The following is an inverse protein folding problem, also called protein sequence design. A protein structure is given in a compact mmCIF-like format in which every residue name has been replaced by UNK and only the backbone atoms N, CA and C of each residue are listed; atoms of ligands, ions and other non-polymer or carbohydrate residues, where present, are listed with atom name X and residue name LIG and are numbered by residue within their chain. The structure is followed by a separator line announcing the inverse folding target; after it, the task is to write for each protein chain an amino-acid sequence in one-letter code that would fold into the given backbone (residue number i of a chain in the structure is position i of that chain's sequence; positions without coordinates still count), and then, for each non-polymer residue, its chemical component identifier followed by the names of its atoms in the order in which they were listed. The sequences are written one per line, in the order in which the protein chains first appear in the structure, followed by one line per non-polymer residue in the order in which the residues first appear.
data_IF_807930572479
#
_entry.id   IF_807930572479
#
_cell.length_a   1.000
_cell.length_b   1.000
_cell.length_c   1.000
_cell.angle_alpha   90.00
_cell.angle_beta   90.00
_cell.angle_gamma   90.00
#
_symmetry.space_group_name_H-M   'P 1'
#
loop_
_entity.id
_entity.type
_entity.pdbx_description
1 polymer ?
#
# COMPACT_ATOMS: atom_id res chain seq x y z
N UNK A 1 -77.22 -17.47 31.08
CA UNK A 1 -75.60 -17.94 30.38
C UNK A 1 -75.08 -19.34 30.80
N UNK A 2 -74.52 -19.70 29.38
CA UNK A 2 -74.17 -21.26 29.16
C UNK A 2 -73.12 -21.15 30.08
N UNK A 3 -72.85 -22.92 30.75
CA UNK A 3 -71.42 -23.09 31.73
C UNK A 3 -69.79 -22.46 31.26
N UNK A 4 -70.18 -22.84 29.28
CA UNK A 4 -69.04 -22.63 28.97
C UNK A 4 -68.13 -21.50 28.76
N UNK A 5 -68.94 -19.99 29.50
CA UNK A 5 -68.60 -18.43 29.34
C UNK A 5 -67.77 -18.25 30.98
N UNK A 6 -68.37 -18.83 31.99
CA UNK A 6 -67.99 -18.99 33.09
C UNK A 6 -66.33 -19.25 33.44
N UNK A 7 -65.75 -20.37 32.62
CA UNK A 7 -64.57 -20.96 32.67
C UNK A 7 -63.18 -19.89 31.91
N UNK A 8 -63.87 -19.82 30.76
CA UNK A 8 -62.53 -18.57 30.18
C UNK A 8 -61.89 -17.46 30.94
N UNK A 9 -62.53 -17.25 31.77
CA UNK A 9 -62.01 -15.56 32.40
C UNK A 9 -60.90 -15.91 33.69
N UNK A 10 -60.79 -17.21 34.16
CA UNK A 10 -60.12 -18.10 35.21
C UNK A 10 -58.83 -18.81 34.63
N UNK A 11 -59.15 -19.26 33.35
CA UNK A 11 -57.99 -20.27 32.74
C UNK A 11 -56.42 -19.37 32.36
N UNK A 12 -55.43 -19.36 33.64
CA UNK A 12 -54.27 -18.71 33.37
C UNK A 12 -53.06 -18.89 31.90
N UNK A 13 -54.18 -19.99 31.58
CA UNK A 13 -53.22 -20.60 30.14
C UNK A 13 -53.31 -19.31 28.89
N UNK A 14 -54.18 -18.35 29.40
CA UNK A 14 -54.59 -17.51 28.31
C UNK A 14 -54.20 -16.52 28.18
N UNK A 15 -53.60 -16.17 29.30
CA UNK A 15 -53.33 -14.48 29.59
C UNK A 15 -51.56 -14.68 28.66
N UNK A 16 -51.61 -13.18 28.10
CA UNK A 16 -50.32 -13.38 27.03
C UNK A 16 -49.07 -12.85 28.82
N UNK A 17 -48.30 -14.17 29.07
CA UNK A 17 -47.11 -13.83 29.16
C UNK A 17 -46.33 -13.08 28.56
N UNK A 18 -46.89 -11.70 30.14
CA UNK A 18 -45.32 -10.87 29.75
C UNK A 18 -44.06 -11.19 29.99
N UNK A 19 -43.51 -11.65 29.31
CA UNK A 19 -41.95 -11.96 29.52
C UNK A 19 -41.03 -10.74 29.53
N UNK A 20 -41.10 -10.62 31.22
CA UNK A 20 -40.32 -8.77 31.06
C UNK A 20 -38.81 -9.18 30.08
N UNK A 21 -39.01 -8.16 29.39
CA UNK A 21 -37.17 -8.34 28.83
C UNK A 21 -36.47 -8.31 29.91
N UNK A 22 -35.40 -9.40 30.04
CA UNK A 22 -34.34 -9.29 30.97
C UNK A 22 -33.82 -7.96 31.15
N UNK A 23 -33.78 -7.61 32.33
CA UNK A 23 -33.55 -6.67 33.19
C UNK A 23 -31.73 -6.71 33.14
N UNK A 24 -31.05 -6.01 32.36
CA UNK A 24 -29.58 -6.06 32.18
C UNK A 24 -29.07 -5.29 33.04
N UNK A 25 -28.43 -5.70 34.27
CA UNK A 25 -27.64 -5.06 34.83
C UNK A 25 -26.71 -4.56 34.77
N UNK A 26 -26.31 -3.30 34.47
CA UNK A 26 -25.28 -2.18 34.08
C UNK A 26 -24.06 -2.97 34.68
N UNK A 27 -24.29 -3.84 35.84
CA UNK A 27 -23.08 -4.66 37.18
C UNK A 27 -22.90 -5.52 36.23
N UNK A 28 -24.15 -6.78 35.54
CA UNK A 28 -23.42 -7.56 34.66
C UNK A 28 -22.82 -7.47 33.40
N UNK A 29 -22.77 -6.40 32.71
CA UNK A 29 -22.31 -6.17 31.79
C UNK A 29 -20.85 -5.65 31.80
N UNK A 30 -21.16 -4.68 33.36
CA UNK A 30 -19.48 -4.10 33.45
C UNK A 30 -18.56 -5.93 34.00
N UNK A 31 -19.05 -6.17 34.67
CA UNK A 31 -18.54 -8.04 34.81
C UNK A 31 -18.12 -8.46 33.06
N UNK A 32 -18.66 -9.02 32.31
CA UNK A 32 -18.95 -9.32 31.32
C UNK A 32 -17.84 -8.89 30.50
N UNK A 33 -17.70 -7.03 30.40
CA UNK A 33 -16.46 -6.68 29.99
C UNK A 33 -15.13 -6.95 30.17
N UNK A 34 -15.26 -6.86 32.03
CA UNK A 34 -13.90 -6.61 32.66
C UNK A 34 -13.55 -8.48 32.22
N UNK A 35 -14.50 -9.37 32.20
CA UNK A 35 -14.19 -11.09 31.49
C UNK A 35 -13.72 -10.58 30.10
N UNK A 36 -13.98 -9.95 29.73
CA UNK A 36 -13.22 -10.08 28.05
C UNK A 36 -12.17 -9.38 28.43
N UNK A 37 -11.84 -8.42 28.86
CA UNK A 37 -10.66 -7.80 28.89
C UNK A 37 -9.32 -8.90 29.82
N UNK A 38 -10.08 -9.44 30.70
CA UNK A 38 -9.21 -10.43 31.34
C UNK A 38 -8.49 -11.73 31.02
N UNK A 39 -9.65 -12.36 29.83
CA UNK A 39 -9.64 -13.25 28.61
C UNK A 39 -8.20 -13.13 28.06
N UNK A 40 -7.55 -11.74 27.59
CA UNK A 40 -6.43 -11.58 26.59
C UNK A 40 -6.89 -11.28 25.46
N UNK A 41 -8.36 -11.75 24.65
CA UNK A 41 -9.19 -11.75 23.98
C UNK A 41 -9.27 -9.98 22.94
N UNK A 42 -8.94 -8.99 23.75
CA UNK A 42 -8.93 -7.83 23.07
C UNK A 42 -7.50 -7.61 22.43
N UNK A 43 -6.55 -8.08 23.78
CA UNK A 43 -4.78 -8.07 23.22
C UNK A 43 -4.62 -9.07 21.56
N UNK A 44 -5.04 -10.12 21.74
CA UNK A 44 -4.97 -10.90 20.79
C UNK A 44 -5.83 -10.31 19.49
N UNK A 45 -6.93 -9.73 19.53
CA UNK A 45 -7.35 -9.31 18.24
C UNK A 45 -6.66 -7.95 17.91
N UNK A 46 -6.01 -7.22 18.61
CA UNK A 46 -5.32 -5.98 18.36
C UNK A 46 -4.25 -6.25 17.68
N UNK A 47 -3.31 -7.11 18.34
CA UNK A 47 -2.25 -7.94 17.74
C UNK A 47 -2.33 -8.40 16.47
N UNK A 48 -3.47 -9.32 15.78
CA UNK A 48 -3.76 -9.80 14.91
C UNK A 48 -3.85 -8.80 14.11
N UNK A 49 -4.68 -7.39 14.67
CA UNK A 49 -5.09 -6.06 13.42
C UNK A 49 -4.01 -5.66 13.06
N UNK A 50 -3.05 -5.12 14.17
CA UNK A 50 -1.50 -4.77 13.95
C UNK A 50 -0.75 -5.64 12.97
N UNK A 51 -0.28 -7.07 13.37
CA UNK A 51 -0.01 -7.53 12.36
C UNK A 51 -0.28 -7.70 10.82
N UNK A 52 -1.57 -7.93 11.13
CA UNK A 52 -2.09 -8.09 9.25
C UNK A 52 -1.94 -6.45 8.81
N UNK A 53 -2.47 -5.77 9.38
CA UNK A 53 -1.71 -3.98 9.00
C UNK A 53 -0.34 -4.03 8.24
N UNK A 54 0.14 -4.53 9.12
CA UNK A 54 2.08 -4.22 8.92
C UNK A 54 2.57 -5.21 8.06
N UNK A 55 2.08 -6.30 7.36
CA UNK A 55 2.33 -7.41 6.50
C UNK A 55 1.40 -6.90 4.98
N UNK A 56 0.33 -6.13 5.27
CA UNK A 56 -0.22 -5.26 4.39
C UNK A 56 1.15 -4.54 3.88
N UNK A 57 2.02 -3.66 4.61
CA UNK A 57 2.55 -2.66 4.22
C UNK A 57 3.82 -2.98 3.44
N UNK A 58 4.18 -4.34 4.29
CA UNK A 58 5.22 -4.73 3.65
C UNK A 58 5.27 -5.29 2.52
N UNK A 59 4.25 -6.20 2.27
CA UNK A 59 3.97 -6.98 0.80
C UNK A 59 3.61 -5.87 -0.03
N UNK A 60 3.54 -4.54 0.18
CA UNK A 60 3.00 -3.32 -0.69
C UNK A 60 4.14 -2.72 -1.36
N UNK A 61 5.02 -2.53 -0.29
CA UNK A 61 6.85 -1.57 -0.32
C UNK A 61 7.53 -2.47 -1.14
N UNK A 62 7.15 -3.92 -1.04
CA UNK A 62 8.13 -4.76 -1.47
C UNK A 62 8.32 -4.99 -2.84
N UNK A 63 6.57 -4.75 -2.95
CA UNK A 63 6.14 -5.21 -4.52
C UNK A 63 6.46 -4.22 -5.31
N UNK A 64 6.26 -2.74 -4.96
CA UNK A 64 6.79 -1.78 -5.32
C UNK A 64 7.95 -1.32 -5.97
N UNK A 65 8.91 -1.91 -4.20
CA UNK A 65 9.98 -1.62 -4.61
C UNK A 65 10.82 -2.93 -5.48
N UNK A 66 10.37 -3.74 -6.02
CA UNK A 66 10.78 -4.64 -6.87
C UNK A 66 10.56 -3.84 -8.86
N UNK A 67 9.46 -3.04 -8.72
CA UNK A 67 8.69 -3.28 -9.60
C UNK A 67 9.69 -1.29 -10.12
N UNK A 68 9.67 -0.87 -9.24
CA UNK A 68 10.30 0.51 -9.19
C UNK A 68 12.05 0.58 -9.50
N UNK A 69 12.78 -0.54 -8.60
CA UNK A 69 14.59 -0.40 -9.03
C UNK A 69 14.53 -1.41 -9.80
N UNK A 70 13.70 -1.99 -10.51
CA UNK A 70 13.70 -2.91 -11.89
C UNK A 70 13.94 -1.56 -12.70
N UNK A 71 13.01 -0.83 -12.99
CA UNK A 71 12.38 0.06 -14.01
C UNK A 71 13.73 1.53 -13.61
N UNK A 72 13.71 2.11 -12.72
CA UNK A 72 14.82 2.56 -12.39
C UNK A 72 16.05 1.94 -12.74
N UNK A 73 16.87 1.52 -12.36
CA UNK A 73 17.81 0.18 -12.86
C UNK A 73 18.08 0.66 -14.39
N UNK A 74 17.49 0.15 -15.21
CA UNK A 74 17.31 -0.33 -16.43
C UNK A 74 17.26 1.47 -17.31
N UNK A 75 16.36 2.34 -16.83
CA UNK A 75 16.37 3.61 -17.58
C UNK A 75 17.29 4.55 -17.36
N UNK A 76 18.13 4.37 -16.14
CA UNK A 76 19.59 4.59 -15.40
C UNK A 76 20.86 4.06 -16.70
N UNK A 77 20.35 2.86 -17.04
CA UNK A 77 21.45 1.97 -17.90
C UNK A 77 21.27 2.69 -19.24
N UNK A 78 19.98 3.19 -19.35
CA UNK A 78 19.85 3.85 -20.77
C UNK A 78 20.20 5.05 -20.96
N UNK A 79 20.32 5.59 -19.82
CA UNK A 79 20.79 7.34 -20.14
C UNK A 79 21.94 7.00 -20.38
N UNK A 80 22.85 6.57 -19.13
CA UNK A 80 24.57 6.23 -19.53
C UNK A 80 24.62 5.78 -20.76
N UNK A 81 23.74 4.86 -21.84
CA UNK A 81 24.47 4.58 -23.16
C UNK A 81 23.93 5.71 -23.76
N UNK A 82 22.61 6.47 -23.88
CA UNK A 82 22.58 7.70 -24.82
C UNK A 82 23.92 8.89 -24.81
N UNK A 83 23.94 8.89 -23.76
CA UNK A 83 25.33 9.98 -22.78
C UNK A 83 26.75 9.28 -23.82
N UNK A 84 26.84 8.08 -23.43
CA UNK A 84 27.91 7.73 -24.37
C UNK A 84 27.96 7.76 -26.16
N UNK A 85 26.64 7.55 -26.31
CA UNK A 85 26.43 7.44 -28.20
C UNK A 85 26.74 8.41 -28.86
N UNK A 86 27.01 9.73 -27.90
CA UNK A 86 27.09 11.03 -28.54
C UNK A 86 26.36 11.69 -29.89
N UNK A 87 25.45 11.02 -29.35
CA UNK A 87 23.71 11.87 -30.98
C UNK A 87 23.66 10.19 -31.97
N UNK A 88 24.48 9.04 -31.82
CA UNK A 88 24.02 8.26 -32.63
C UNK A 88 22.94 7.13 -32.44
N UNK A 89 21.88 7.53 -31.87
CA UNK A 89 20.44 6.55 -31.85
C UNK A 89 20.61 5.48 -31.97
N UNK A 90 20.85 5.34 -33.66
CA UNK A 90 20.16 4.14 -34.54
C UNK A 90 20.77 2.59 -33.69
N UNK A 91 22.45 3.15 -32.99
CA UNK A 91 22.60 1.42 -32.28
C UNK A 91 22.43 1.25 -31.09
N UNK A 92 21.11 2.13 -30.52
CA UNK A 92 20.39 1.95 -29.25
C UNK A 92 19.14 1.46 -29.45
N UNK A 93 18.57 1.49 -30.99
CA UNK A 93 17.10 0.94 -31.05
C UNK A 93 16.90 -0.25 -30.01
N UNK A 94 17.66 -1.24 -29.76
CA UNK A 94 17.18 -2.14 -29.35
C UNK A 94 16.97 -1.98 -28.00
N UNK A 95 17.77 -1.27 -27.38
CA UNK A 95 17.93 -0.92 -25.79
C UNK A 95 16.89 0.13 -25.43
N UNK A 96 16.77 1.12 -26.35
CA UNK A 96 15.37 1.90 -26.18
C UNK A 96 14.14 1.31 -26.38
N UNK A 97 13.74 0.26 -27.39
CA UNK A 97 12.35 -0.70 -26.77
C UNK A 97 12.20 -1.49 -26.17
N UNK A 98 13.53 -2.17 -25.35
CA UNK A 98 13.76 -3.24 -24.42
C UNK A 98 13.04 -2.58 -22.86
N UNK A 99 13.77 -1.13 -23.01
CA UNK A 99 13.50 -0.37 -21.22
C UNK A 99 12.35 0.71 -21.69
N UNK A 100 11.86 0.51 -22.45
CA UNK A 100 10.17 1.11 -23.13
C UNK A 100 9.15 -0.09 -22.53
N UNK A 101 8.97 -1.17 -23.13
CA UNK A 101 8.04 -2.43 -22.67
C UNK A 101 8.64 -2.82 -21.33
N UNK A 102 10.28 -2.44 -20.81
CA UNK A 102 9.11 -2.93 -19.26
C UNK A 102 9.31 -1.74 -18.29
N UNK A 103 9.18 -0.64 -18.66
CA UNK A 103 8.64 0.39 -17.92
C UNK A 103 7.26 0.32 -18.43
N UNK A 104 6.32 0.10 -19.34
CA UNK A 104 5.39 -0.25 -19.78
C UNK A 104 4.73 -1.14 -19.01
N UNK A 105 5.44 -2.60 -18.78
CA UNK A 105 4.90 -3.44 -17.99
C UNK A 105 4.91 -3.40 -16.00
N UNK A 106 6.63 -2.69 -16.10
CA UNK A 106 6.44 -2.58 -14.76
C UNK A 106 5.18 -1.30 -13.77
N UNK A 107 4.94 -0.49 -14.69
CA UNK A 107 3.67 0.69 -14.46
C UNK A 107 2.60 0.06 -14.39
N UNK A 108 2.02 -0.91 -15.23
CA UNK A 108 0.86 -1.58 -14.78
C UNK A 108 0.84 -2.10 -13.88
N UNK A 109 1.49 -3.16 -13.37
CA UNK A 109 2.19 -3.86 -12.49
C UNK A 109 1.88 -2.77 -11.06
N UNK A 110 2.72 -1.28 -11.18
CA UNK A 110 2.47 -0.90 -10.33
C UNK A 110 1.29 -0.31 -10.03
N UNK A 111 0.24 0.27 -11.11
CA UNK A 111 -1.05 0.59 -11.25
C UNK A 111 -1.85 -0.31 -10.68
N UNK A 112 -1.71 -1.31 -10.30
CA UNK A 112 -2.48 -2.97 -9.85
C UNK A 112 -2.48 -3.03 -8.97
N UNK A 113 -1.16 -2.34 -7.89
CA UNK A 113 -0.91 -2.10 -6.82
C UNK A 113 -1.94 -1.96 -5.69
N UNK A 114 -2.33 -2.30 -4.81
CA UNK A 114 -3.45 -1.68 -3.51
C UNK A 114 -2.61 -1.22 -2.96
N UNK A 115 -1.99 0.33 -2.82
CA UNK A 115 -1.76 1.03 -1.56
C UNK A 115 -2.17 1.48 -0.44
N UNK A 116 -1.70 0.53 0.95
CA UNK A 116 -1.82 1.06 2.29
C UNK A 116 -2.58 2.59 2.20
N UNK A 117 -3.27 3.20 3.22
CA UNK A 117 -3.99 4.48 2.96
C UNK A 117 -2.32 5.99 3.33
N UNK A 118 -2.00 5.12 3.93
CA UNK A 118 -0.98 5.96 4.76
C UNK A 118 0.22 6.05 3.42
N UNK A 119 0.18 5.29 2.48
CA UNK A 119 1.22 5.58 1.22
C UNK A 119 0.92 5.63 0.25
N UNK A 120 -0.62 6.18 -0.18
CA UNK A 120 -1.57 6.35 -1.36
C UNK A 120 -0.77 7.71 -2.12
N UNK A 121 0.10 8.62 -1.19
CA UNK A 121 0.58 9.91 -1.93
C UNK A 121 1.78 9.55 -2.23
N UNK A 122 2.32 8.68 -2.09
CA UNK A 122 3.69 7.94 -2.14
C UNK A 122 3.67 6.86 -3.45
N UNK A 123 2.52 6.46 -3.56
CA UNK A 123 1.82 5.71 -4.76
C UNK A 123 1.95 6.13 -6.06
N UNK A 124 1.00 7.68 -5.64
CA UNK A 124 0.64 8.77 -7.22
C UNK A 124 1.74 9.39 -7.07
N UNK A 125 2.73 9.28 -6.84
CA UNK A 125 3.88 10.28 -7.07
C UNK A 125 5.20 9.23 -7.46
N UNK A 126 5.15 7.99 -6.94
CA UNK A 126 5.77 7.04 -8.33
C UNK A 126 4.73 7.11 -9.33
N UNK A 127 3.80 6.70 -9.70
CA UNK A 127 3.70 6.64 -10.77
C UNK A 127 3.07 7.98 -11.24
N UNK A 128 3.53 9.16 -11.25
CA UNK A 128 4.12 10.74 -11.59
C UNK A 128 5.35 10.29 -12.10
N UNK A 129 6.00 9.71 -11.90
CA UNK A 129 7.57 9.50 -12.14
C UNK A 129 8.00 8.36 -12.72
N UNK A 130 6.85 7.63 -12.73
CA UNK A 130 6.93 6.60 -14.00
C UNK A 130 6.64 6.88 -15.88
N UNK A 131 5.34 7.86 -15.26
CA UNK A 131 5.04 8.48 -16.57
C UNK A 131 6.06 9.18 -17.62
N UNK A 132 7.06 10.21 -16.67
CA UNK A 132 7.93 10.54 -17.24
C UNK A 132 8.85 10.23 -17.53
N UNK A 133 9.41 9.14 -17.13
CA UNK A 133 10.16 8.09 -17.51
C UNK A 133 10.06 7.93 -18.61
N UNK A 134 8.95 7.23 -19.04
CA UNK A 134 7.97 6.90 -19.91
C UNK A 134 7.94 7.71 -21.02
N UNK A 135 7.73 9.01 -21.16
CA UNK A 135 7.58 9.99 -22.16
C UNK A 135 9.32 10.29 -22.43
N UNK A 136 9.98 10.28 -21.64
CA UNK A 136 11.92 10.21 -22.30
C UNK A 136 11.89 8.77 -23.03
N UNK A 137 11.66 7.93 -22.67
CA UNK A 137 11.61 6.78 -23.39
C UNK A 137 10.89 6.58 -24.86
N UNK A 138 9.59 7.11 -24.58
CA UNK A 138 8.84 7.29 -25.97
C UNK A 138 9.60 8.44 -26.86
N UNK A 139 9.84 9.83 -26.36
CA UNK A 139 11.05 10.36 -27.61
C UNK A 139 12.25 9.61 -27.88
N UNK A 140 12.74 9.32 -27.11
CA UNK A 140 13.87 8.04 -27.67
C UNK A 140 13.02 7.11 -28.59
N UNK A 141 12.51 6.48 -28.71
CA UNK A 141 11.85 5.72 -29.59
C UNK A 141 11.53 6.17 -30.63
N UNK A 142 10.74 7.62 -30.88
CA UNK A 142 10.23 8.16 -32.03
C UNK A 142 11.87 8.89 -32.45
N UNK A 143 12.51 9.14 -31.94
CA UNK A 143 14.00 9.84 -32.74
C UNK A 143 15.29 8.82 -32.79
N UNK A 144 14.83 7.38 -32.50
CA UNK A 144 15.84 6.71 -32.98
C UNK A 144 14.77 6.21 -34.47
N UNK A 145 13.84 6.77 -34.83
CA UNK A 145 13.06 6.14 -36.08
C UNK A 145 13.39 7.67 -36.93
N UNK A 146 13.08 8.88 -36.60
CA UNK A 146 12.82 9.95 -37.50
C UNK A 146 14.82 10.41 -37.56
N UNK A 147 15.17 10.38 -36.69
CA UNK A 147 16.93 10.61 -36.34
C UNK A 147 16.85 12.25 -36.31
N UNK A 148 15.60 12.60 -35.22
CA UNK A 148 15.52 14.03 -34.61
C UNK A 148 15.64 14.08 -33.20
N UNK A 149 17.16 13.78 -33.00
CA UNK A 149 17.35 13.50 -31.55
C UNK A 149 18.15 15.15 -31.34
N UNK A 150 17.25 15.71 -29.81
CA UNK A 150 17.69 16.51 -29.13
C UNK A 150 17.84 16.65 -28.08
N UNK A 151 19.27 16.78 -27.35
CA UNK A 151 19.47 16.35 -25.94
C UNK A 151 18.94 17.54 -24.89
N UNK A 152 18.52 18.36 -25.36
CA UNK A 152 18.21 19.56 -24.25
C UNK A 152 16.58 19.14 -24.11
N UNK A 153 15.78 18.21 -24.91
CA UNK A 153 14.72 18.02 -24.60
C UNK A 153 14.60 16.56 -23.96
N UNK A 154 15.40 15.65 -24.16
CA UNK A 154 16.17 14.53 -22.98
C UNK A 154 16.36 15.16 -21.76
N UNK A 155 17.41 16.02 -21.29
CA UNK A 155 17.67 16.53 -20.12
C UNK A 155 16.64 17.16 -19.02
N UNK A 156 15.16 18.14 -19.71
CA UNK A 156 14.20 18.75 -19.28
C UNK A 156 13.48 17.15 -18.88
N UNK A 157 13.14 16.48 -19.02
CA UNK A 157 12.46 14.94 -19.00
C UNK A 157 13.30 14.31 -17.91
N UNK A 158 14.94 14.04 -17.81
CA UNK A 158 16.18 13.80 -16.70
C UNK A 158 15.22 14.57 -15.45
N UNK A 159 15.91 16.15 -16.08
CA UNK A 159 15.72 16.77 -14.78
C UNK A 159 13.99 16.77 -13.91
N UNK A 160 12.76 16.73 -14.88
CA UNK A 160 11.69 16.66 -13.74
C UNK A 160 11.66 15.32 -12.79
N UNK A 161 12.36 14.32 -13.68
CA UNK A 161 12.33 12.96 -13.03
C UNK A 161 13.15 12.89 -12.04
N UNK A 162 14.40 13.66 -11.86
CA UNK A 162 15.20 13.75 -10.53
C UNK A 162 14.37 14.16 -9.34
N UNK A 163 13.72 15.55 -9.78
CA UNK A 163 12.88 16.17 -8.98
C UNK A 163 11.69 15.42 -8.04
N UNK A 164 11.25 14.86 -9.59
CA UNK A 164 10.25 13.78 -8.52
C UNK A 164 10.75 12.58 -7.67
N UNK A 165 11.84 12.34 -8.47
CA UNK A 165 12.62 11.27 -7.57
C UNK A 165 12.87 11.94 -5.97
N UNK A 166 13.24 13.10 -5.63
CA UNK A 166 13.66 13.54 -4.52
C UNK A 166 12.58 13.83 -3.96
N UNK A 167 11.34 13.86 -4.13
CA UNK A 167 10.05 14.02 -3.54
C UNK A 167 9.42 12.41 -2.70
N UNK A 168 10.04 11.47 -3.38
CA UNK A 168 9.78 10.33 -2.74
C UNK A 168 10.35 9.92 -1.45
N UNK A 169 11.30 9.82 -1.08
CA UNK A 169 11.75 9.98 -0.36
C UNK A 169 11.18 10.04 1.10
N UNK A 170 10.94 11.63 1.54
CA UNK A 170 9.84 12.09 2.57
C UNK A 170 8.55 11.51 2.59
N UNK A 171 7.76 11.15 1.36
CA UNK A 171 6.64 10.52 1.65
C UNK A 171 6.30 9.24 1.86
N UNK A 172 7.82 8.67 1.66
CA UNK A 172 8.04 7.00 2.31
C UNK A 172 8.26 7.16 3.80
N UNK A 173 8.73 8.05 4.30
CA UNK A 173 9.17 8.46 5.71
C UNK A 173 7.92 8.97 6.20
N UNK A 174 7.38 9.97 5.73
CA UNK A 174 5.93 10.27 5.59
C UNK A 174 4.81 8.97 6.20
N UNK A 175 4.64 7.96 5.20
CA UNK A 175 3.75 7.26 5.44
C UNK A 175 4.23 6.26 6.38
N UNK A 176 5.48 6.01 6.86
CA UNK A 176 5.78 4.59 7.72
C UNK A 176 5.78 5.54 9.10
N UNK A 177 5.99 6.45 9.24
CA UNK A 177 5.53 6.98 10.12
C UNK A 177 3.98 7.73 10.87
N UNK A 178 3.04 7.78 9.73
CA UNK A 178 1.56 7.96 9.85
C UNK A 178 1.17 6.14 10.28
N UNK A 179 2.04 4.97 9.56
CA UNK A 179 1.90 3.78 9.98
C UNK A 179 2.04 3.75 11.31
N UNK A 180 2.90 4.34 12.02
CA UNK A 180 3.85 3.81 13.58
C UNK A 180 4.64 3.08 12.99
N UNK A 181 5.67 2.56 11.95
CA UNK A 181 6.55 1.75 11.64
C UNK A 181 7.58 1.94 12.30
N UNK A 182 8.62 1.08 12.75
CA UNK A 182 9.92 1.91 13.47
C UNK A 182 10.88 1.83 11.84
N UNK A 183 11.90 2.62 11.89
CA UNK A 183 12.45 2.88 10.73
C UNK A 183 13.88 3.78 10.95
N UNK A 184 14.94 3.50 10.13
CA UNK A 184 16.15 3.93 10.49
C UNK A 184 16.59 4.64 8.56
N UNK A 185 17.56 5.82 8.67
CA UNK A 185 17.89 6.06 7.47
C UNK A 185 19.30 6.12 7.84
N UNK A 186 19.86 5.09 6.99
CA UNK A 186 21.24 4.44 6.67
C UNK A 186 21.80 5.40 6.29
N UNK A 187 23.46 5.69 6.16
CA UNK A 187 24.43 6.35 6.23
C UNK A 187 24.62 6.84 4.19
N UNK A 188 24.31 5.74 3.48
CA UNK A 188 24.23 5.84 2.23
C UNK A 188 23.01 6.42 1.56
N UNK A 189 21.91 7.15 2.56
CA UNK A 189 20.32 7.32 2.17
C UNK A 189 19.25 6.20 2.31
N UNK A 190 19.90 5.06 2.19
CA UNK A 190 18.09 3.87 2.38
C UNK A 190 17.97 4.06 3.40
N UNK A 191 17.07 2.91 3.30
CA UNK A 191 15.98 3.10 4.44
C UNK A 191 15.82 1.46 5.33
N UNK A 192 15.74 1.60 5.95
CA UNK A 192 15.53 0.43 7.23
C UNK A 192 14.13 0.19 7.75
N UNK A 193 12.89 -0.30 7.77
CA UNK A 193 11.98 -0.14 8.26
C UNK A 193 11.42 -1.74 9.09
N UNK A 194 10.91 -1.86 9.86
CA UNK A 194 11.00 -2.94 11.10
C UNK A 194 9.24 -2.90 11.01
N UNK A 195 8.37 -4.17 10.57
CA UNK A 195 7.24 -4.46 10.87
C UNK A 195 7.08 -5.45 11.71
N UNK A 196 5.48 -5.52 12.73
CA UNK A 196 5.18 -6.52 13.50
C UNK A 196 5.19 -8.08 12.85
N UNK A 197 5.78 -8.93 13.46
CA UNK A 197 5.85 -11.09 13.00
C UNK A 197 5.10 -11.22 13.99
N UNK A 198 3.92 -12.51 13.38
CA UNK A 198 3.59 -13.17 14.50
C UNK A 198 4.46 -13.95 15.56
N UNK A 199 5.58 -13.38 15.51
CA UNK A 199 6.44 -14.11 16.17
C UNK A 199 7.14 -13.17 17.69
N UNK A 200 6.01 -13.17 18.67
CA UNK A 200 6.05 -12.45 19.37
C UNK A 200 5.81 -13.36 20.87
N UNK A 201 6.62 -14.70 21.25
CA UNK A 201 6.70 -15.22 22.66
C UNK A 201 5.91 -15.98 22.65
N UNK A 202 6.71 -17.43 22.34
CA UNK A 202 6.77 -18.48 23.21
C UNK A 202 8.05 -18.07 23.95
N UNK A 203 8.00 -17.76 25.02
CA UNK A 203 8.60 -16.84 26.14
C UNK A 203 8.15 -17.77 27.31
N UNK A 204 8.27 -19.66 27.69
CA UNK A 204 8.52 -20.05 28.52
C UNK A 204 9.78 -20.48 29.02
#
# INVERSE_FOLDING_TARGET
MPIAERDYWNDDRYQPRNKKPPKWSWGAIGLVLIALFASGLPMKLYNELTINHDQKIRSYLQEREQYFSSSDQSFKQLMTKVNEANGDLSSLKMQVNETDIMLKQNYLKLMDLNPPRDFKELHTKTMELYVIKQAAVDYLVSSTKTNTYHHEILSTYIEESNLKLSQLQPLMIDGLQKADLRYEINQDGSLTYWVKDDYAGSLE
#
